data_IF_922041396596
#
_entry.id   IF_922041396596
#
_cell.length_a   1.000
_cell.length_b   1.000
_cell.length_c   1.000
_cell.angle_alpha   90.00
_cell.angle_beta   90.00
_cell.angle_gamma   90.00
#
_symmetry.space_group_name_H-M   'P 1'
#
loop_
_entity.id
_entity.type
_entity.pdbx_description
1 polymer ?
#
# COMPACT_ATOMS: atom_id res chain seq x y z
N UNK A 1 26.07 12.46 -15.58
CA UNK A 1 25.68 11.28 -14.97
C UNK A 1 24.75 11.04 -13.83
N UNK A 2 23.60 10.85 -14.26
CA UNK A 2 22.65 10.88 -13.31
C UNK A 2 22.96 9.59 -12.08
N UNK A 3 23.41 9.70 -11.00
CA UNK A 3 22.94 8.46 -10.12
C UNK A 3 21.78 7.59 -9.73
N UNK A 4 21.68 6.25 -11.13
CA UNK A 4 20.15 5.83 -10.50
C UNK A 4 20.41 5.36 -9.44
N UNK A 5 19.79 5.95 -8.33
CA UNK A 5 19.64 5.45 -7.37
C UNK A 5 18.60 4.21 -7.17
N UNK A 6 19.41 3.73 -6.94
CA UNK A 6 18.61 1.61 -7.01
C UNK A 6 17.39 1.96 -6.30
N UNK A 7 15.90 2.04 -6.69
CA UNK A 7 14.74 1.53 -5.74
C UNK A 7 15.24 0.64 -4.40
N UNK A 8 15.27 1.12 -3.33
CA UNK A 8 15.70 0.50 -2.12
C UNK A 8 14.48 -0.78 -2.45
N UNK A 9 15.29 -2.01 -1.60
CA UNK A 9 14.34 -2.78 -1.54
C UNK A 9 13.51 -2.62 -0.46
N UNK A 10 12.00 -2.80 -0.64
CA UNK A 10 11.19 -2.94 0.41
C UNK A 10 11.50 -3.33 1.64
N UNK A 11 11.31 -3.09 2.53
CA UNK A 11 11.63 -3.64 3.99
C UNK A 11 10.40 -4.44 4.09
N UNK A 12 10.43 -5.55 5.01
CA UNK A 12 9.70 -6.33 5.14
C UNK A 12 8.37 -5.54 6.12
N UNK A 13 8.48 -4.36 6.74
CA UNK A 13 7.40 -4.03 7.53
C UNK A 13 6.57 -3.48 6.27
N UNK A 14 7.23 -2.60 5.22
CA UNK A 14 6.64 -2.20 4.04
C UNK A 14 5.71 -3.06 3.17
N UNK A 15 6.63 -4.08 3.05
CA UNK A 15 5.69 -5.16 1.80
C UNK A 15 4.38 -5.88 2.95
N UNK A 16 4.39 -5.89 4.51
CA UNK A 16 3.11 -6.25 5.47
C UNK A 16 2.29 -5.25 5.37
N UNK A 17 2.75 -4.32 4.91
CA UNK A 17 1.84 -2.45 5.12
C UNK A 17 1.17 -2.89 3.44
N UNK A 18 1.73 -2.98 2.24
CA UNK A 18 1.21 -3.02 1.36
C UNK A 18 0.39 -4.32 1.10
N UNK A 19 0.74 -5.66 1.84
CA UNK A 19 0.27 -6.49 2.09
C UNK A 19 -1.77 -6.48 2.63
N UNK A 20 -1.19 -5.60 3.40
CA UNK A 20 -2.78 -5.07 4.40
C UNK A 20 -3.25 -4.35 3.36
N UNK A 21 -3.07 -3.63 2.85
CA UNK A 21 -3.79 -2.89 1.93
C UNK A 21 -4.51 -4.17 0.82
N UNK A 22 -3.33 -4.57 0.38
CA UNK A 22 -4.07 -5.57 -0.75
C UNK A 22 -5.49 -6.80 0.08
N UNK A 23 -5.30 -7.18 0.74
CA UNK A 23 -6.47 -7.57 1.94
C UNK A 23 -7.61 -7.31 1.90
N UNK A 24 -6.98 -5.78 2.41
CA UNK A 24 -8.62 -5.03 3.03
C UNK A 24 -9.34 -4.87 1.44
N UNK A 25 -8.46 -4.75 0.78
CA UNK A 25 -9.27 -4.56 -0.65
C UNK A 25 -10.37 -5.27 -1.10
N UNK A 26 -9.71 -6.42 -1.38
CA UNK A 26 -10.48 -7.73 -1.25
C UNK A 26 -11.16 -8.08 -0.65
N UNK A 27 -11.31 -8.05 0.75
CA UNK A 27 -12.84 -7.77 1.59
C UNK A 27 -13.72 -6.81 1.35
N UNK A 28 -12.89 -5.76 1.26
CA UNK A 28 -13.94 -4.82 0.93
C UNK A 28 -14.91 -5.18 -0.46
N UNK A 29 -14.38 -5.75 -1.36
CA UNK A 29 -14.50 -5.68 -2.90
C UNK A 29 -15.21 -7.31 -2.50
N UNK A 30 -15.10 -8.14 -1.58
CA UNK A 30 -16.06 -8.96 -1.25
C UNK A 30 -17.53 -8.93 -1.17
N UNK A 31 -17.43 -8.03 -0.13
CA UNK A 31 -18.79 -7.21 0.78
C UNK A 31 -19.83 -6.46 -0.11
N UNK A 32 -18.84 -5.39 -1.09
CA UNK A 32 -19.34 -4.65 -2.29
C UNK A 32 -18.51 -4.52 -3.57
N UNK A 33 -18.71 -5.50 -4.13
CA UNK A 33 -18.53 -5.83 -5.81
C UNK A 33 -18.37 -4.22 -6.57
N UNK A 34 -19.02 -3.47 -6.23
CA UNK A 34 -19.15 -1.92 -7.51
C UNK A 34 -18.06 -1.08 -6.27
N UNK A 35 -17.38 -1.30 -5.26
CA UNK A 35 -16.62 -0.65 -4.70
C UNK A 35 -15.13 -0.25 -5.14
N UNK A 36 -14.74 0.80 -5.47
CA UNK A 36 -13.69 1.37 -6.51
C UNK A 36 -12.35 1.08 -6.05
N UNK A 37 -11.57 0.47 -4.80
CA UNK A 37 -11.00 -0.43 -3.89
C UNK A 37 -10.14 0.65 -3.11
N UNK A 38 -10.65 1.80 -2.86
CA UNK A 38 -9.75 3.27 -2.02
C UNK A 38 -10.32 2.37 -1.13
N UNK A 39 -9.04 3.11 -0.26
CA UNK A 39 -9.49 2.51 1.26
C UNK A 39 -9.37 3.56 1.94
N UNK A 40 -9.51 4.09 3.63
CA UNK A 40 -8.91 5.27 4.37
C UNK A 40 -7.62 4.00 4.83
N UNK A 41 -6.86 5.36 5.32
CA UNK A 41 -5.47 5.43 5.63
C UNK A 41 -5.49 4.56 6.84
N UNK A 42 -4.85 2.86 6.33
CA UNK A 42 -4.42 1.93 7.26
C UNK A 42 -3.96 2.78 8.66
N UNK A 43 -4.58 2.27 9.90
CA UNK A 43 -3.82 3.24 11.07
C UNK A 43 -3.44 1.88 12.25
N UNK A 44 -3.57 0.33 11.93
CA UNK A 44 -2.98 -0.45 12.70
C UNK A 44 -3.08 -1.67 11.74
N UNK A 45 -2.04 -2.15 11.85
CA UNK A 45 -1.65 -3.55 11.05
C UNK A 45 -0.75 -3.71 12.06
N UNK A 46 -1.06 -5.66 11.86
CA UNK A 46 -0.16 -6.52 12.65
C UNK A 46 1.18 -6.23 12.62
N UNK A 47 2.47 -6.30 13.69
CA UNK A 47 3.48 -6.40 13.66
C UNK A 47 4.14 -5.23 12.78
N UNK A 48 3.65 -4.14 13.35
CA UNK A 48 3.55 -2.69 12.40
C UNK A 48 3.39 -1.79 13.37
N UNK A 49 4.73 -0.78 14.24
CA UNK A 49 3.92 0.00 15.76
C UNK A 49 3.62 1.61 15.05
N UNK A 50 2.61 2.00 15.31
CA UNK A 50 1.72 3.20 15.12
C UNK A 50 3.27 4.31 14.46
N UNK A 51 3.67 4.70 14.97
CA UNK A 51 4.94 5.31 14.68
C UNK A 51 5.70 5.25 13.40
N UNK A 52 5.61 4.14 13.09
CA UNK A 52 6.59 3.53 11.80
C UNK A 52 5.62 3.89 11.05
N UNK A 53 4.34 4.11 10.81
CA UNK A 53 3.34 3.74 9.52
C UNK A 53 3.23 5.06 8.77
N UNK A 54 3.54 6.14 9.04
CA UNK A 54 3.67 7.58 8.61
C UNK A 54 4.83 7.27 7.27
N UNK A 55 6.14 6.88 8.03
CA UNK A 55 7.04 6.34 6.98
C UNK A 55 6.64 5.48 5.79
N UNK A 56 6.10 3.91 6.45
CA UNK A 56 5.86 2.98 5.72
C UNK A 56 5.09 3.44 4.72
N UNK A 57 3.88 4.25 4.81
CA UNK A 57 3.35 4.61 3.49
C UNK A 57 4.02 5.57 2.81
N UNK A 58 5.39 6.38 3.64
CA UNK A 58 5.95 7.95 2.14
C UNK A 58 6.53 6.38 1.57
N UNK A 59 7.15 5.51 2.15
CA UNK A 59 8.22 4.55 1.33
C UNK A 59 7.39 4.28 0.25
N UNK A 60 5.55 3.28 0.65
CA UNK A 60 4.82 2.74 -0.53
C UNK A 60 4.65 3.97 -1.96
N UNK A 61 4.36 4.85 -1.40
CA UNK A 61 3.84 5.81 -2.24
C UNK A 61 4.88 6.39 -2.94
N UNK A 62 6.98 6.51 -2.79
CA UNK A 62 7.70 6.69 -3.54
C UNK A 62 7.88 5.94 -4.38
N UNK A 63 7.25 4.49 -4.16
CA UNK A 63 7.98 3.52 -4.90
C UNK A 63 6.59 3.05 -5.87
N UNK A 64 5.63 3.89 -6.18
CA UNK A 64 4.41 4.27 -7.15
C UNK A 64 3.59 2.68 -6.44
N UNK A 65 3.45 2.02 -5.52
CA UNK A 65 2.95 0.93 -4.98
C UNK A 65 1.24 1.31 -4.55
N UNK A 66 1.25 2.51 -3.88
CA UNK A 66 -0.12 3.00 -3.66
C UNK A 66 0.07 4.10 -4.14
N UNK A 67 -1.17 4.58 -4.56
CA UNK A 67 -1.25 5.76 -4.88
C UNK A 67 -2.29 6.94 -3.38
N UNK A 68 -2.48 7.93 -3.43
CA UNK A 68 -3.19 8.93 -2.60
C UNK A 68 -4.35 9.74 -3.19
N UNK A 69 -5.17 10.16 -2.96
CA UNK A 69 -6.33 10.55 -3.24
C UNK A 69 -6.77 11.81 -2.36
N UNK A 70 -7.06 12.67 -2.75
CA UNK A 70 -8.05 13.92 -1.38
C UNK A 70 -9.38 14.40 -1.89
N UNK A 71 -9.84 13.70 -2.87
CA UNK A 71 -10.92 13.21 -3.15
C UNK A 71 -12.42 13.32 -2.49
N UNK A 72 -11.93 12.76 -1.30
CA UNK A 72 -13.20 12.59 -0.39
C UNK A 72 -13.88 13.88 0.01
N UNK A 73 -15.19 14.08 0.04
CA UNK A 73 -15.99 15.17 0.87
C UNK A 73 -15.91 15.48 1.87
N UNK A 74 -15.41 14.46 3.03
CA UNK A 74 -14.81 14.79 4.36
C UNK A 74 -13.09 15.10 4.71
N UNK A 75 -12.43 15.44 3.56
CA UNK A 75 -11.18 15.68 3.46
C UNK A 75 -10.05 14.73 3.60
N UNK A 76 -10.45 13.24 3.99
CA UNK A 76 -10.05 12.10 4.49
C UNK A 76 -9.51 11.84 3.35
N UNK A 77 -8.11 11.72 2.87
CA UNK A 77 -7.54 11.06 1.88
C UNK A 77 -7.30 9.61 1.72
N UNK A 78 -7.92 9.35 0.31
CA UNK A 78 -7.89 7.77 0.59
C UNK A 78 -6.73 7.34 -0.59
N UNK A 79 -6.39 5.98 -0.13
CA UNK A 79 -5.20 5.07 -0.19
C UNK A 79 -5.83 4.02 -1.27
N UNK A 80 -5.17 3.66 -2.63
CA UNK A 80 -5.41 2.46 -3.87
C UNK A 80 -3.99 1.68 -3.86
N UNK A 81 -4.22 0.77 -3.84
CA UNK A 81 -2.60 -0.76 -4.62
C UNK A 81 -2.94 -0.03 -5.59
N UNK A 82 -1.52 0.15 -6.43
CA UNK A 82 -1.29 0.35 -8.09
C UNK A 82 -1.38 -1.13 -8.55
N UNK A 83 -1.15 -0.80 -9.57
CA UNK A 83 -1.02 -2.52 -10.61
C UNK A 83 0.27 -2.94 -10.30
N UNK A 84 1.85 -2.35 -10.14
CA UNK A 84 2.88 -2.57 -9.71
C UNK A 84 2.73 -2.95 -8.32
N UNK A 85 2.11 -3.28 -7.67
CA UNK A 85 1.80 -3.06 -6.21
C UNK A 85 1.48 -4.91 -6.15
N UNK A 86 0.65 -5.20 -6.92
CA UNK A 86 0.03 -6.44 -7.10
C UNK A 86 1.36 -7.25 -8.28
N UNK A 87 1.91 -6.96 -8.47
CA UNK A 87 2.99 -7.76 -8.84
C UNK A 87 4.25 -7.71 -8.07
N UNK A 88 4.39 -6.88 -7.36
CA UNK A 88 5.76 -6.74 -6.29
C UNK A 88 5.02 -7.90 -5.35
N UNK A 89 3.65 -7.95 -5.16
CA UNK A 89 3.43 -9.50 -4.07
C UNK A 89 2.94 -10.30 -4.45
N UNK A 90 2.84 -10.70 -5.85
CA UNK A 90 3.03 -11.71 -6.55
C UNK A 90 4.40 -12.91 -6.32
N UNK A 91 5.75 -11.73 -7.10
CA UNK A 91 6.66 -11.95 -7.10
C UNK A 91 7.63 -12.37 -5.64
N UNK A 92 6.96 -12.25 -4.18
CA UNK A 92 7.30 -12.18 -3.37
C UNK A 92 6.66 -13.64 -2.89
N UNK A 93 5.60 -13.96 -3.55
CA UNK A 93 4.95 -15.27 -3.08
C UNK A 93 5.63 -16.50 -3.65
N UNK A 94 5.92 -16.21 -5.02
CA UNK A 94 6.81 -17.08 -6.26
C UNK A 94 8.57 -17.26 -5.59
N UNK A 95 9.21 -16.26 -4.55
CA UNK A 95 10.25 -16.69 -4.33
C UNK A 95 10.44 -17.56 -2.75
N UNK A 96 9.29 -17.90 -2.30
CA UNK A 96 9.39 -18.14 -0.81
C UNK A 96 9.24 -19.89 -1.31
#
# INVERSE_FOLDING_TARGET
>A
MQDLIEPTPLSESSLRLLAAYAYMTEEVKTVDPEHDGRLERLRDVDGIEDDELPLLHGQLLAAGLIDFDLSSRDGRGVYSITPDAKQALANQTDAA
#
